data_IF_091917352536
#
_entry.id   IF_091917352536
#
_cell.length_a   1.000
_cell.length_b   1.000
_cell.length_c   1.000
_cell.angle_alpha   90.00
_cell.angle_beta   90.00
_cell.angle_gamma   90.00
#
_symmetry.space_group_name_H-M   'P 1'
#
loop_
_entity.id
_entity.type
_entity.pdbx_description
1 polymer ?
#
# COMPACT_ATOMS: atom_id res chain seq x y z
N UNK A 1 -43.43 -58.45 -20.39
CA UNK A 1 -42.36 -56.96 -20.75
C UNK A 1 -41.10 -56.91 -19.62
N UNK A 2 -40.31 -56.69 -20.78
CA UNK A 2 -38.45 -56.46 -19.72
C UNK A 2 -38.11 -55.51 -19.46
N UNK A 3 -38.29 -55.12 -18.67
CA UNK A 3 -37.56 -53.80 -18.40
C UNK A 3 -36.50 -53.76 -18.29
N UNK A 4 -35.55 -52.84 -19.37
CA UNK A 4 -34.65 -52.46 -19.27
C UNK A 4 -33.39 -51.94 -18.36
N UNK A 5 -32.85 -52.69 -17.41
CA UNK A 5 -31.81 -52.00 -16.63
C UNK A 5 -30.48 -51.07 -17.20
N UNK A 6 -31.14 -49.91 -16.50
CA UNK A 6 -30.76 -48.54 -16.98
C UNK A 6 -29.24 -48.70 -15.83
N UNK A 7 -28.32 -48.52 -16.72
CA UNK A 7 -26.75 -49.18 -16.06
C UNK A 7 -26.29 -47.63 -15.27
N UNK A 8 -26.86 -47.85 -14.66
CA UNK A 8 -26.40 -46.66 -13.19
C UNK A 8 -24.91 -46.22 -13.16
N UNK A 9 -24.38 -47.26 -13.46
CA UNK A 9 -22.34 -47.37 -13.60
C UNK A 9 -22.20 -45.98 -14.65
N UNK A 10 -22.87 -46.05 -15.96
CA UNK A 10 -22.23 -45.17 -17.00
C UNK A 10 -22.72 -43.61 -16.49
N UNK A 11 -23.66 -43.50 -15.73
CA UNK A 11 -24.45 -42.21 -15.51
C UNK A 11 -23.56 -41.31 -14.05
N UNK A 12 -23.17 -42.06 -12.95
CA UNK A 12 -21.92 -41.75 -12.41
C UNK A 12 -20.91 -41.47 -12.85
N UNK A 13 -20.31 -42.30 -13.81
CA UNK A 13 -18.59 -41.44 -14.75
C UNK A 13 -18.93 -40.35 -15.34
N UNK A 14 -20.36 -40.29 -15.91
CA UNK A 14 -20.18 -39.05 -16.55
C UNK A 14 -20.59 -37.94 -15.70
N UNK A 15 -20.91 -38.05 -14.59
CA UNK A 15 -21.11 -37.05 -13.16
C UNK A 15 -19.85 -36.74 -12.58
N UNK A 16 -18.75 -37.62 -12.80
CA UNK A 16 -17.66 -37.47 -12.07
C UNK A 16 -16.59 -36.46 -12.93
N UNK A 17 -16.46 -36.92 -14.08
CA UNK A 17 -16.28 -35.90 -15.03
C UNK A 17 -16.57 -34.75 -15.21
N UNK A 18 -17.59 -34.13 -15.45
CA UNK A 18 -18.39 -32.84 -15.31
C UNK A 18 -18.04 -32.07 -14.15
N UNK A 19 -17.89 -32.90 -12.43
CA UNK A 19 -17.43 -32.57 -11.20
C UNK A 19 -16.16 -32.36 -11.37
N UNK A 20 -14.61 -33.16 -12.00
CA UNK A 20 -14.04 -32.93 -12.43
C UNK A 20 -13.36 -31.54 -13.29
N UNK A 21 -14.16 -30.63 -14.29
CA UNK A 21 -13.77 -29.83 -14.86
C UNK A 21 -14.69 -28.77 -14.07
N UNK A 22 -15.20 -28.91 -13.23
CA UNK A 22 -15.52 -27.68 -12.27
C UNK A 22 -14.87 -27.00 -11.34
N UNK A 23 -13.40 -27.67 -11.36
CA UNK A 23 -12.44 -27.26 -10.46
C UNK A 23 -10.96 -26.78 -10.51
N UNK A 24 -11.61 -26.57 -11.96
CA UNK A 24 -10.03 -25.06 -12.10
C UNK A 24 -10.36 -24.24 -12.98
N UNK A 25 -11.25 -23.48 -12.01
CA UNK A 25 -11.26 -21.73 -13.21
C UNK A 25 -10.32 -21.27 -11.97
N UNK A 26 -9.13 -21.29 -12.48
CA UNK A 26 -7.96 -20.10 -12.16
C UNK A 26 -8.22 -18.89 -12.64
N UNK A 27 -8.43 -17.97 -11.47
CA UNK A 27 -8.74 -16.60 -11.66
C UNK A 27 -8.27 -16.62 -12.85
N UNK A 28 -8.05 -16.46 -13.81
CA UNK A 28 -7.07 -15.40 -14.44
C UNK A 28 -7.50 -14.07 -14.58
N UNK A 29 -5.91 -13.38 -14.95
CA UNK A 29 -6.03 -11.92 -14.49
C UNK A 29 -7.11 -10.90 -15.83
N UNK A 30 -8.10 -10.30 -15.59
CA UNK A 30 -8.77 -9.77 -16.26
C UNK A 30 -8.22 -9.54 -17.70
N UNK A 31 -9.20 -9.74 -18.73
CA UNK A 31 -8.50 -9.00 -20.14
C UNK A 31 -8.64 -7.76 -20.16
N UNK A 32 -7.40 -6.75 -20.62
CA UNK A 32 -7.68 -5.24 -20.62
C UNK A 32 -8.27 -4.93 -21.57
N UNK A 33 -9.66 -4.09 -21.56
CA UNK A 33 -10.61 -3.91 -22.72
C UNK A 33 -9.99 -3.19 -23.99
N UNK A 34 -10.49 -3.92 -25.11
CA UNK A 34 -10.29 -3.89 -26.35
C UNK A 34 -10.40 -2.38 -26.84
N UNK A 35 -9.62 -2.04 -27.75
CA UNK A 35 -9.58 -0.66 -28.61
C UNK A 35 -11.39 -0.74 -29.50
N UNK A 36 -12.18 0.38 -29.53
CA UNK A 36 -13.44 0.27 -29.92
C UNK A 36 -14.14 -0.29 -28.92
N UNK A 37 -14.38 -0.84 -27.86
CA UNK A 37 -15.13 -1.37 -26.73
C UNK A 37 -15.97 -0.04 -26.97
N UNK A 38 -17.23 -0.55 -26.47
CA UNK A 38 -17.99 0.85 -25.42
C UNK A 38 -17.18 0.59 -24.04
N UNK A 39 -17.33 2.02 -23.62
CA UNK A 39 -17.32 1.72 -21.74
C UNK A 39 -18.22 1.52 -21.12
N UNK A 40 -18.17 0.13 -20.17
CA UNK A 40 -18.67 -0.18 -19.39
C UNK A 40 -19.28 0.69 -18.16
N UNK A 41 -20.19 0.34 -17.87
CA UNK A 41 -21.29 1.24 -17.36
C UNK A 41 -20.74 1.35 -15.27
N UNK A 42 -20.62 2.39 -14.65
CA UNK A 42 -20.60 1.63 -13.30
C UNK A 42 -20.99 3.19 -12.47
N UNK A 43 -21.25 2.20 -11.06
CA UNK A 43 -21.91 3.06 -9.95
C UNK A 43 -20.84 3.15 -9.08
N UNK A 44 -20.11 3.69 -8.65
CA UNK A 44 -19.06 3.82 -7.61
C UNK A 44 -18.90 5.02 -6.42
N UNK A 45 -18.70 4.78 -5.44
CA UNK A 45 -18.46 5.56 -4.26
C UNK A 45 -17.15 6.41 -4.37
N UNK A 46 -17.30 8.21 -4.82
CA UNK A 46 -15.93 8.80 -4.17
C UNK A 46 -15.67 9.20 -3.14
N UNK A 47 -14.35 9.58 -3.03
CA UNK A 47 -14.14 9.87 -1.49
C UNK A 47 -14.64 11.31 -1.00
N UNK A 48 -15.28 12.04 -1.86
CA UNK A 48 -15.78 12.70 -1.57
C UNK A 48 -17.30 12.66 -0.96
N UNK A 49 -18.06 11.30 -0.78
CA UNK A 49 -19.05 11.35 -0.34
C UNK A 49 -20.21 10.78 -1.22
N UNK A 50 -19.92 11.33 -2.91
CA UNK A 50 -21.11 11.37 -4.23
C UNK A 50 -20.78 10.02 -4.84
N UNK A 51 -22.06 9.36 -5.23
CA UNK A 51 -21.70 8.34 -6.03
C UNK A 51 -21.57 8.92 -7.31
N UNK A 52 -20.30 8.45 -8.46
CA UNK A 52 -20.33 8.99 -9.90
C UNK A 52 -20.76 7.81 -11.12
N UNK A 53 -21.05 7.93 -12.07
CA UNK A 53 -21.72 7.03 -12.85
C UNK A 53 -21.22 7.30 -14.17
N UNK A 54 -21.20 6.76 -15.55
CA UNK A 54 -20.76 7.30 -16.34
C UNK A 54 -21.49 8.74 -16.62
N UNK A 55 -22.96 8.42 -16.88
CA UNK A 55 -23.59 9.77 -16.34
C UNK A 55 -23.66 10.91 -16.05
N UNK A 56 -22.68 10.73 -14.99
CA UNK A 56 -22.04 12.24 -13.99
C UNK A 56 -20.46 13.11 -15.16
N UNK A 57 -20.42 12.21 -16.00
CA UNK A 57 -19.34 12.90 -16.84
C UNK A 57 -20.53 12.87 -18.21
N UNK A 58 -21.36 12.44 -19.05
CA UNK A 58 -21.96 12.79 -20.32
C UNK A 58 -21.80 13.84 -20.49
N UNK A 59 -21.34 15.64 -20.40
CA UNK A 59 -21.27 16.65 -20.95
C UNK A 59 -19.60 16.62 -21.58
N UNK A 60 -18.76 15.67 -21.57
CA UNK A 60 -17.55 15.79 -21.51
C UNK A 60 -17.74 15.05 -22.91
N UNK A 61 -16.39 15.84 -23.56
CA UNK A 61 -16.39 15.30 -24.86
C UNK A 61 -15.53 14.24 -25.11
N UNK A 62 -14.68 13.88 -23.91
CA UNK A 62 -13.95 13.21 -23.70
C UNK A 62 -13.43 12.65 -22.52
N UNK A 63 -13.75 11.18 -22.17
CA UNK A 63 -13.66 11.02 -20.24
C UNK A 63 -12.42 10.11 -20.69
N UNK A 64 -11.23 10.14 -19.66
CA UNK A 64 -10.12 9.57 -19.55
C UNK A 64 -10.32 8.67 -18.04
N UNK A 65 -10.17 7.65 -17.64
CA UNK A 65 -10.23 6.89 -16.49
C UNK A 65 -8.85 6.54 -16.15
N UNK A 66 -8.68 6.88 -14.91
CA UNK A 66 -6.80 6.20 -14.41
C UNK A 66 -7.37 5.33 -13.56
N UNK A 67 -6.83 4.19 -13.71
CA UNK A 67 -6.37 3.42 -12.55
C UNK A 67 -5.55 3.45 -12.07
N UNK A 68 -5.47 3.93 -10.42
CA UNK A 68 -4.36 4.03 -9.67
C UNK A 68 -4.16 3.55 -8.23
N UNK A 69 -3.80 4.11 -7.32
CA UNK A 69 -3.66 3.50 -6.14
C UNK A 69 -2.74 4.23 -5.27
N UNK A 70 -3.10 4.17 -3.29
CA UNK A 70 -2.30 5.46 -3.16
C UNK A 70 -1.06 4.16 -2.66
N UNK A 71 -0.60 2.83 -3.05
CA UNK A 71 0.26 2.01 -2.19
C UNK A 71 1.83 2.04 -2.91
N UNK A 72 1.39 2.44 -4.66
CA UNK A 72 1.90 1.62 -5.58
C UNK A 72 3.41 3.37 -6.09
N UNK A 73 5.01 3.16 -5.73
CA UNK A 73 5.47 4.38 -5.76
C UNK A 73 5.14 4.85 -7.37
N UNK A 74 4.97 3.97 -8.33
CA UNK A 74 4.75 4.18 -9.75
C UNK A 74 3.00 5.34 -9.49
N UNK A 75 2.71 4.54 -9.23
CA UNK A 75 1.05 5.35 -8.90
C UNK A 75 1.31 6.82 -8.36
N UNK A 76 2.26 6.67 -7.32
CA UNK A 76 2.73 8.08 -6.50
C UNK A 76 3.38 9.18 -7.31
N UNK A 77 3.99 8.24 -8.21
CA UNK A 77 4.66 9.22 -8.99
C UNK A 77 4.16 9.99 -10.38
N UNK A 78 3.04 9.31 -10.81
CA UNK A 78 2.20 10.27 -11.61
C UNK A 78 0.99 10.97 -10.93
N UNK A 79 0.83 11.01 -9.66
CA UNK A 79 -0.09 12.00 -8.92
C UNK A 79 0.02 13.00 -9.40
N UNK A 80 1.05 13.68 -9.50
CA UNK A 80 1.26 15.82 -10.02
C UNK A 80 0.39 15.38 -11.53
N UNK A 81 1.18 14.29 -12.33
CA UNK A 81 0.71 14.58 -13.61
C UNK A 81 -0.70 14.28 -13.97
N UNK A 82 -1.59 13.50 -12.97
CA UNK A 82 -2.84 13.68 -13.26
C UNK A 82 -3.39 14.72 -13.00
N UNK A 83 -3.11 15.49 -12.06
CA UNK A 83 -3.62 17.12 -11.64
C UNK A 83 -3.25 17.87 -11.95
N UNK A 84 -2.54 18.07 -13.05
CA UNK A 84 -2.04 18.93 -14.01
C UNK A 84 -2.79 18.53 -15.71
N UNK A 85 -2.87 17.34 -15.80
CA UNK A 85 -4.20 17.14 -17.03
C UNK A 85 -5.18 17.03 -16.80
N UNK A 86 -5.78 16.96 -15.72
CA UNK A 86 -7.24 17.50 -15.35
C UNK A 86 -7.02 19.17 -15.35
N UNK A 87 -6.31 19.58 -14.55
CA UNK A 87 -6.43 21.46 -15.03
C UNK A 87 -6.41 21.69 -16.54
N UNK A 88 -5.33 21.29 -17.45
CA UNK A 88 -4.72 21.32 -18.40
C UNK A 88 -6.49 21.63 -19.47
N UNK A 89 -6.77 19.85 -19.16
CA UNK A 89 -7.83 20.07 -20.57
C UNK A 89 -9.41 20.16 -19.91
N UNK A 90 -9.37 20.21 -18.48
CA UNK A 90 -11.16 20.52 -17.85
C UNK A 90 -12.07 21.65 -18.58
N UNK A 91 -11.25 22.20 -19.17
CA UNK A 91 -11.93 23.98 -19.62
C UNK A 91 -12.29 23.45 -21.40
N UNK A 92 -11.20 22.63 -21.92
CA UNK A 92 -11.20 21.45 -22.57
C UNK A 92 -12.29 21.02 -23.51
N UNK A 93 -13.39 20.35 -22.30
CA UNK A 93 -14.39 19.42 -22.36
C UNK A 93 -13.86 18.18 -22.31
N UNK A 94 -12.54 17.75 -21.20
CA UNK A 94 -12.36 16.27 -21.40
C UNK A 94 -12.63 16.79 -19.49
N UNK A 95 -13.36 14.97 -19.38
CA UNK A 95 -13.39 14.67 -17.58
C UNK A 95 -12.30 13.50 -17.63
N UNK A 96 -11.71 14.03 -15.93
CA UNK A 96 -10.71 12.57 -15.88
C UNK A 96 -11.37 12.29 -14.01
N UNK A 97 -11.20 10.45 -14.39
CA UNK A 97 -11.70 10.35 -13.16
C UNK A 97 -10.43 9.45 -12.79
N UNK A 98 -9.70 8.89 -11.42
CA UNK A 98 -8.97 8.37 -11.12
C UNK A 98 -10.36 7.04 -10.50
N UNK A 99 -9.50 6.09 -10.31
CA UNK A 99 -10.37 4.40 -9.36
C UNK A 99 -9.45 3.56 -9.23
N UNK A 100 -9.58 3.41 -7.91
CA UNK A 100 -8.57 2.52 -6.97
C UNK A 100 -9.03 1.08 -7.39
N UNK A 101 -8.60 0.49 -7.91
CA UNK A 101 -8.87 -1.30 -7.94
C UNK A 101 -8.96 -2.28 -7.13
N UNK A 102 -7.60 -1.62 -6.04
CA UNK A 102 -7.27 -2.84 -4.89
C UNK A 102 -7.91 -3.65 -3.84
N UNK A 103 -8.56 -4.59 -3.90
CA UNK A 103 -8.71 -5.07 -2.58
C UNK A 103 -7.75 -4.85 -1.34
N UNK A 104 -8.33 -4.00 -0.53
CA UNK A 104 -7.20 -3.64 0.66
C UNK A 104 -6.22 -4.58 1.49
N UNK A 105 -7.14 -5.48 1.54
CA UNK A 105 -6.58 -6.86 1.81
C UNK A 105 -5.56 -7.41 1.94
N UNK A 106 -5.69 -7.38 0.02
CA UNK A 106 -4.35 -7.99 -0.34
C UNK A 106 -3.25 -7.42 -0.94
N UNK A 107 -3.12 -6.09 -0.13
CA UNK A 107 -2.01 -5.11 0.28
C UNK A 107 -0.88 -6.12 1.19
N UNK A 108 0.16 -6.68 0.79
CA UNK A 108 0.94 -7.48 1.64
C UNK A 108 1.58 -6.40 2.56
N UNK A 109 2.00 -6.50 3.67
CA UNK A 109 3.03 -5.31 4.47
C UNK A 109 4.06 -5.50 4.00
N UNK A 110 5.10 -5.83 3.42
CA UNK A 110 6.06 -6.01 2.81
C UNK A 110 6.17 -4.50 1.40
N UNK A 111 4.98 -5.10 0.88
CA UNK A 111 4.63 -3.74 -0.18
C UNK A 111 4.87 -2.71 0.07
N UNK A 112 4.05 -2.55 1.25
CA UNK A 112 4.38 -0.69 1.79
C UNK A 112 5.76 -0.64 2.23
N UNK A 113 6.56 -1.29 1.90
CA UNK A 113 8.04 -0.84 1.76
C UNK A 113 7.95 0.67 1.72
N UNK A 114 7.82 1.04 0.40
CA UNK A 114 7.68 2.16 -0.33
C UNK A 114 6.86 3.21 -0.20
N UNK A 115 5.75 3.31 0.65
CA UNK A 115 4.71 3.85 0.96
C UNK A 115 4.68 4.43 3.17
N UNK A 116 3.69 4.96 2.71
CA UNK A 116 3.58 5.14 4.32
C UNK A 116 1.72 4.99 4.34
N UNK A 117 1.21 4.83 2.83
CA UNK A 117 -0.23 4.27 3.37
C UNK A 117 -0.60 2.80 2.23
N UNK A 118 -1.70 2.44 2.53
CA UNK A 118 -2.03 1.49 1.97
C UNK A 118 -3.39 2.51 1.26
N UNK A 119 -4.52 0.82 0.46
CA UNK A 119 -5.34 1.58 -0.28
C UNK A 119 -6.95 1.25 0.34
N UNK A 120 -7.25 1.13 1.38
CA UNK A 120 -8.11 1.50 2.21
C UNK A 120 -8.90 2.80 1.68
N UNK A 121 -10.46 3.02 1.82
CA UNK A 121 -11.05 3.91 1.74
C UNK A 121 -10.88 5.15 2.33
N UNK A 122 -10.34 4.82 3.52
CA UNK A 122 -10.07 5.84 4.98
C UNK A 122 -8.05 6.47 4.30
N UNK A 123 -7.41 5.53 3.69
CA UNK A 123 -6.18 6.26 3.49
C UNK A 123 -6.29 6.73 1.92
N UNK A 124 -7.53 6.46 1.01
CA UNK A 124 -7.78 7.28 0.10
C UNK A 124 -8.01 8.61 0.09
N UNK A 125 -9.02 8.58 1.09
CA UNK A 125 -9.37 9.97 1.71
C UNK A 125 -8.46 10.61 2.22
N UNK A 126 -7.42 10.66 2.92
CA UNK A 126 -6.66 11.31 3.67
C UNK A 126 -5.32 11.18 2.05
N UNK A 127 -4.94 10.31 1.41
CA UNK A 127 -4.09 10.83 0.39
C UNK A 127 -4.77 12.02 -0.47
N UNK A 128 -5.96 11.97 -0.96
CA UNK A 128 -6.39 13.04 -1.92
C UNK A 128 -6.23 14.49 -0.88
N UNK A 129 -6.19 14.32 0.16
CA UNK A 129 -6.44 15.32 0.97
C UNK A 129 -5.04 16.28 1.18
N UNK A 130 -4.06 15.57 1.46
CA UNK A 130 -2.66 15.40 1.80
C UNK A 130 -1.90 15.77 0.18
N UNK A 131 -2.50 15.06 -0.64
CA UNK A 131 -1.90 15.67 -2.10
C UNK A 131 -2.84 16.97 -3.11
N UNK A 132 -3.66 17.49 -2.52
CA UNK A 132 -5.05 18.31 -2.75
C UNK A 132 -5.61 17.48 -4.86
N UNK A 133 -6.06 16.55 -4.54
CA UNK A 133 -6.25 15.90 -5.59
C UNK A 133 -7.47 16.38 -6.13
N UNK A 134 -7.32 17.40 -7.86
CA UNK A 134 -8.17 18.17 -8.35
C UNK A 134 -9.45 17.28 -9.54
N UNK A 135 -9.76 15.76 -9.29
CA UNK A 135 -9.96 15.29 -9.67
C UNK A 135 -10.93 13.94 -8.72
N UNK A 136 -12.48 13.00 -9.53
CA UNK A 136 -13.00 12.61 -8.61
C UNK A 136 -12.08 11.09 -8.25
N UNK A 137 -12.37 10.87 -7.22
CA UNK A 137 -11.03 9.20 -7.03
C UNK A 137 -12.02 8.62 -6.14
N UNK A 138 -12.29 7.50 -7.05
CA UNK A 138 -13.29 6.37 -6.87
C UNK A 138 -12.75 5.20 -6.17
N UNK A 139 -13.29 4.24 -5.79
CA UNK A 139 -13.33 2.95 -5.23
C UNK A 139 -14.15 1.60 -5.72
N UNK A 140 -13.26 0.91 -6.02
CA UNK A 140 -14.13 -0.36 -6.67
C UNK A 140 -13.25 -1.71 -5.58
N UNK A 141 -12.37 -1.50 -4.83
CA UNK A 141 -11.75 -2.75 -4.29
C UNK A 141 -12.10 -3.69 -3.50
N UNK A 142 -13.65 -2.83 -2.76
CA UNK A 142 -14.30 -4.20 -1.70
C UNK A 142 -15.11 -5.15 -3.51
N UNK A 143 -16.08 -4.47 -4.56
CA UNK A 143 -16.58 -5.08 -5.41
C UNK A 143 -15.86 -5.99 -6.89
N UNK A 144 -14.33 -5.31 -7.08
CA UNK A 144 -13.69 -5.49 -8.10
C UNK A 144 -14.43 -5.20 -9.89
N UNK A 145 -15.89 -5.50 -9.47
CA UNK A 145 -17.10 -5.78 -10.66
C UNK A 145 -16.37 -5.06 -11.93
N UNK A 146 -16.09 -3.19 -12.07
CA UNK A 146 -16.01 -2.44 -12.42
C UNK A 146 -14.36 -2.71 -13.11
N UNK A 147 -13.61 -2.64 -12.34
CA UNK A 147 -12.11 -2.84 -12.60
C UNK A 147 -11.71 -4.47 -13.39
N UNK A 148 -12.64 -4.88 -13.11
CA UNK A 148 -12.67 -6.60 -13.91
C UNK A 148 -13.06 -6.50 -15.24
N UNK A 149 -13.82 -5.87 -15.64
CA UNK A 149 -14.51 -5.06 -16.76
C UNK A 149 -13.68 -4.85 -17.48
N UNK A 150 -12.72 -4.12 -16.73
CA UNK A 150 -11.85 -2.70 -17.55
C UNK A 150 -10.72 -2.85 -17.82
N UNK A 151 -10.09 -4.10 -16.95
CA UNK A 151 -8.85 -5.32 -17.05
C UNK A 151 -7.97 -4.50 -16.92
N UNK A 152 -7.68 -3.41 -16.04
CA UNK A 152 -6.46 -2.75 -16.04
C UNK A 152 -5.00 -3.89 -15.10
N UNK A 153 -3.68 -3.78 -15.99
CA UNK A 153 -3.18 -4.81 -15.78
C UNK A 153 -2.06 -4.13 -14.79
N UNK A 154 -1.69 -2.85 -14.81
CA UNK A 154 -1.09 -2.20 -13.19
C UNK A 154 -1.84 -1.11 -12.48
N UNK A 155 -1.09 -0.08 -11.99
CA UNK A 155 -1.64 1.24 -11.50
C UNK A 155 0.05 2.10 -11.78
N UNK A 156 -0.25 3.14 -12.42
CA UNK A 156 -1.47 3.36 -13.39
C UNK A 156 -1.37 3.08 -14.87
N UNK A 157 -3.02 2.85 -14.78
CA UNK A 157 -3.20 2.61 -16.06
C UNK A 157 -4.21 3.31 -16.87
N UNK A 158 -4.25 4.17 -17.75
CA UNK A 158 -4.98 5.07 -18.35
C UNK A 158 -6.31 4.30 -19.46
N UNK A 159 -7.18 4.98 -19.49
CA UNK A 159 -7.94 4.46 -20.78
C UNK A 159 -8.71 5.39 -21.24
N UNK A 160 -8.65 6.18 -22.05
CA UNK A 160 -9.66 7.50 -23.31
C UNK A 160 -10.52 6.64 -24.34
N UNK A 161 -12.01 7.55 -23.84
CA UNK A 161 -12.95 7.30 -24.24
C UNK A 161 -13.27 8.94 -25.39
N UNK A 162 -13.78 8.52 -26.38
CA UNK A 162 -14.48 9.54 -27.20
C UNK A 162 -15.55 9.79 -26.79
N UNK A 163 -16.31 11.37 -27.55
CA UNK A 163 -18.04 11.68 -27.09
C UNK A 163 -19.04 10.17 -27.02
N UNK A 164 -18.94 9.62 -27.99
CA UNK A 164 -19.74 8.36 -28.07
C UNK A 164 -19.14 6.87 -26.51
N UNK A 165 -18.07 7.46 -25.85
CA UNK A 165 -17.75 6.32 -25.18
C UNK A 165 -17.29 5.04 -25.48
N UNK A 166 -16.73 5.28 -27.03
CA UNK A 166 -15.63 4.40 -27.20
C UNK A 166 -14.31 4.44 -27.31
N UNK A 167 -13.67 3.30 -26.70
CA UNK A 167 -12.16 3.48 -26.07
C UNK A 167 -11.29 3.38 -27.47
N UNK A 168 -10.43 4.80 -27.45
CA UNK A 168 -9.75 4.94 -28.23
C UNK A 168 -7.89 5.05 -28.34
N UNK A 169 -8.30 5.02 -26.75
CA UNK A 169 -6.79 4.87 -26.37
C UNK A 169 -6.69 4.19 -24.82
N UNK A 170 -5.60 3.60 -24.55
CA UNK A 170 -5.42 2.45 -23.24
C UNK A 170 -3.85 2.26 -23.33
N UNK A 171 -3.29 2.15 -22.14
CA UNK A 171 -1.58 2.44 -21.64
C UNK A 171 -1.65 3.10 -21.04
N UNK A 172 -0.16 3.55 -20.44
CA UNK A 172 0.77 4.37 -19.39
C UNK A 172 0.20 5.73 -19.96
N UNK A 173 0.19 6.66 -18.53
CA UNK A 173 0.00 8.06 -18.70
C UNK A 173 1.76 8.73 -20.28
N UNK A 174 2.47 8.40 -19.60
CA UNK A 174 3.90 8.32 -20.73
C UNK A 174 5.05 7.83 -20.17
N UNK A 175 5.95 7.61 -20.74
CA UNK A 175 7.31 6.59 -20.87
C UNK A 175 7.82 6.43 -19.36
N UNK A 176 7.93 7.83 -18.43
CA UNK A 176 8.80 7.99 -17.39
C UNK A 176 8.09 7.53 -15.85
N UNK A 177 8.72 6.66 -15.32
CA UNK A 177 8.53 6.41 -14.03
C UNK A 177 8.98 7.63 -13.04
N UNK A 178 10.16 8.43 -13.17
CA UNK A 178 10.80 9.58 -12.13
C UNK A 178 9.58 10.55 -12.30
N UNK A 179 9.57 10.66 -10.92
CA UNK A 179 8.94 12.58 -10.55
C UNK A 179 9.38 14.11 -11.22
N UNK A 180 8.36 14.67 -11.96
CA UNK A 180 9.30 15.73 -13.03
C UNK A 180 9.94 15.49 -13.84
N UNK A 181 9.99 14.05 -14.34
CA UNK A 181 10.50 14.25 -15.76
C UNK A 181 9.86 14.07 -17.13
N UNK A 182 8.65 13.61 -16.75
CA UNK A 182 7.38 13.89 -17.73
C UNK A 182 6.17 14.37 -17.45
N UNK A 183 5.33 14.98 -18.02
CA UNK A 183 3.77 15.50 -18.06
C UNK A 183 3.24 14.55 -19.17
N UNK A 184 2.98 13.20 -18.97
CA UNK A 184 1.64 12.40 -19.48
C UNK A 184 1.99 12.74 -21.01
N UNK A 185 2.97 12.87 -21.50
CA UNK A 185 2.75 13.21 -23.09
C UNK A 185 1.88 11.52 -23.91
N UNK A 186 2.18 10.70 -23.87
CA UNK A 186 1.42 9.50 -24.57
C UNK A 186 -0.49 9.89 -24.47
N UNK A 187 -0.50 10.28 -23.50
CA UNK A 187 -1.92 10.17 -23.06
C UNK A 187 -2.54 12.09 -23.31
N UNK A 188 -1.71 12.66 -23.17
CA UNK A 188 -1.89 14.35 -24.03
C UNK A 188 -2.07 14.47 -25.52
N UNK A 189 -1.21 13.45 -26.26
CA UNK A 189 -1.48 13.24 -27.49
C UNK A 189 -2.42 12.57 -27.39
N UNK A 190 -3.31 11.66 -27.24
CA UNK A 190 -3.89 11.12 -27.45
C UNK A 190 -5.32 12.04 -27.16
N UNK A 191 -4.96 12.70 -26.27
CA UNK A 191 -6.25 13.52 -26.00
C UNK A 191 -6.44 14.86 -26.73
N UNK A 192 -5.22 15.38 -27.64
CA UNK A 192 -5.15 16.03 -28.38
C UNK A 192 -5.52 16.18 -29.70
N UNK A 193 -5.27 14.72 -30.15
CA UNK A 193 -6.25 14.70 -31.18
C UNK A 193 -7.46 14.03 -31.46
N UNK A 194 -7.90 13.55 -30.24
CA UNK A 194 -9.28 13.46 -29.99
C UNK A 194 -10.53 14.56 -30.21
N UNK A 195 -9.74 15.43 -29.70
CA UNK A 195 -10.17 16.87 -29.19
C UNK A 195 -10.27 17.88 -30.69
N UNK A 196 -9.68 17.59 -31.46
CA UNK A 196 -9.16 17.97 -33.42
C UNK A 196 -10.35 16.76 -33.78
N UNK A 197 -10.91 16.03 -33.31
CA UNK A 197 -11.71 15.15 -34.23
C UNK A 197 -10.52 14.14 -35.00
N UNK A 198 -9.48 13.98 -34.94
CA UNK A 198 -8.21 12.84 -35.39
C UNK A 198 -8.49 11.40 -34.58
N UNK A 199 -8.20 10.77 -35.51
CA UNK A 199 -7.86 9.19 -34.92
C UNK A 199 -7.31 9.22 -33.87
N UNK A 200 -6.66 8.27 -32.94
CA UNK A 200 -5.70 8.28 -32.06
C UNK A 200 -4.78 7.86 -32.94
N UNK A 201 -3.34 8.14 -33.31
CA UNK A 201 -2.48 7.81 -34.06
C UNK A 201 -1.59 6.64 -33.42
N UNK A 202 -1.56 6.59 -32.16
CA UNK A 202 -1.02 5.41 -31.05
C UNK A 202 -2.15 4.88 -30.10
N UNK A 203 -2.99 3.89 -30.63
CA UNK A 203 -4.27 3.33 -29.57
C UNK A 203 -3.77 2.85 -27.99
N UNK A 204 -2.62 2.50 -28.48
CA UNK A 204 -1.88 1.38 -27.36
C UNK A 204 -0.66 1.42 -27.02
N UNK A 205 -0.23 1.86 -25.78
CA UNK A 205 1.35 1.47 -25.19
C UNK A 205 1.05 0.66 -23.68
N UNK A 206 2.69 0.11 -24.02
CA UNK A 206 2.65 -1.00 -23.26
C UNK A 206 2.93 -0.09 -21.50
N UNK A 207 1.83 -0.48 -20.53
CA UNK A 207 1.74 -0.04 -19.32
C UNK A 207 2.82 -1.04 -18.10
N UNK A 208 3.22 -0.34 -16.88
CA UNK A 208 4.05 -0.66 -16.08
C UNK A 208 3.67 0.50 -14.87
N UNK A 209 4.31 -0.50 -13.85
CA UNK A 209 3.51 -0.09 -12.12
C UNK A 209 3.44 -1.36 -11.61
N UNK A 210 3.04 -1.10 -10.56
CA UNK A 210 2.51 -2.28 -9.67
C UNK A 210 1.47 -2.73 -9.90
N UNK A 211 1.00 -4.48 -10.17
CA UNK A 211 0.18 -5.29 -10.65
C UNK A 211 -0.99 -4.83 -9.76
N UNK A 212 -2.37 -5.14 -10.27
CA UNK A 212 -3.15 -5.30 -9.34
C UNK A 212 -3.63 -5.62 -8.19
N UNK A 213 -4.15 -5.37 -7.27
CA UNK A 213 -4.01 -6.25 -6.03
C UNK A 213 -5.37 -6.29 -5.47
N UNK A 214 -6.13 -8.18 -6.92
CA UNK A 214 -7.19 -8.42 -6.82
C UNK A 214 -7.61 -9.43 -5.54
N UNK A 215 -8.82 -9.70 -4.93
CA UNK A 215 -8.91 -10.05 -3.91
C UNK A 215 -8.74 -11.36 -3.72
N UNK A 216 -8.05 -12.76 -5.02
CA UNK A 216 -7.66 -13.81 -5.06
C UNK A 216 -5.94 -13.64 -4.82
N UNK A 217 -6.01 -12.54 -5.01
CA UNK A 217 -4.06 -12.40 -4.61
C UNK A 217 -3.77 -12.03 -3.00
N UNK A 218 -4.94 -11.78 -2.49
CA UNK A 218 -4.78 -12.04 -0.66
C UNK A 218 -4.35 -12.91 0.14
N UNK A 219 -4.60 -13.94 -0.65
CA UNK A 219 -3.99 -15.34 0.01
C UNK A 219 -2.39 -15.31 0.51
N UNK A 220 -1.80 -14.35 0.07
CA UNK A 220 0.10 -14.13 0.66
C UNK A 220 -0.34 -13.37 2.10
N UNK A 221 -0.63 -11.97 1.53
CA UNK A 221 -1.37 -11.41 2.75
C UNK A 221 -1.88 -11.76 4.00
N UNK A 222 -3.09 -13.09 3.52
CA UNK A 222 -3.37 -13.66 4.80
C UNK A 222 -2.59 -14.83 5.25
N UNK A 223 -1.44 -15.05 4.55
CA UNK A 223 -0.81 -16.24 5.26
C UNK A 223 0.39 -15.73 6.28
N UNK A 224 1.04 -14.66 5.72
CA UNK A 224 1.75 -13.24 6.54
C UNK A 224 2.09 -13.75 7.46
N UNK A 225 1.15 -13.54 8.61
CA UNK A 225 0.96 -13.81 10.08
C UNK A 225 1.73 -15.04 10.75
N UNK A 226 0.79 -15.78 9.73
CA UNK A 226 1.17 -17.28 10.23
C UNK A 226 3.11 -17.31 10.11
N UNK A 227 3.91 -17.06 8.89
CA UNK A 227 4.92 -17.05 8.64
C UNK A 227 5.93 -16.35 9.39
N UNK A 228 5.44 -15.03 9.91
CA UNK A 228 5.74 -14.18 10.93
C UNK A 228 5.76 -14.79 12.87
N UNK A 229 4.88 -15.79 13.11
CA UNK A 229 4.66 -16.28 14.32
C UNK A 229 5.67 -17.20 14.46
N UNK A 230 6.04 -17.73 13.52
CA UNK A 230 7.85 -18.95 13.52
C UNK A 230 9.10 -18.11 13.47
N UNK A 231 8.65 -17.08 13.37
CA UNK A 231 10.32 -16.02 13.49
C UNK A 231 10.56 -15.80 15.24
N UNK A 232 12.27 -16.11 15.34
CA UNK A 232 12.34 -15.99 16.68
C UNK A 232 12.20 -15.22 17.40
N UNK A 233 11.33 -14.62 18.34
CA UNK A 233 11.42 -13.52 19.60
C UNK A 233 12.75 -13.31 20.45
N UNK A 234 13.53 -13.10 20.55
CA UNK A 234 14.48 -12.86 21.54
C UNK A 234 14.06 -11.44 22.35
N UNK A 235 14.94 -11.04 23.93
CA UNK A 235 15.24 -10.15 24.31
C UNK A 235 16.55 -10.12 25.07
N UNK A 236 17.83 -9.25 24.62
CA UNK A 236 18.75 -9.73 24.77
C UNK A 236 19.22 -8.81 25.73
N UNK A 237 20.01 -9.03 26.61
CA UNK A 237 20.48 -8.04 27.49
C UNK A 237 21.72 -6.87 26.93
N UNK A 238 21.59 -5.54 27.20
CA UNK A 238 22.49 -4.18 26.72
C UNK A 238 22.78 -3.59 27.71
N UNK A 239 24.09 -3.47 28.17
CA UNK A 239 25.27 -2.95 28.61
C UNK A 239 24.99 -1.01 28.04
N UNK A 240 25.80 -0.33 28.83
CA UNK A 240 26.00 0.97 28.27
C UNK A 240 26.39 1.01 27.69
N UNK A 241 27.61 0.51 26.69
CA UNK A 241 28.37 0.73 25.81
C UNK A 241 27.58 0.21 24.78
N UNK A 242 26.73 -0.90 24.91
CA UNK A 242 25.69 -1.32 23.21
C UNK A 242 24.96 0.31 23.29
N UNK A 243 24.27 0.46 24.30
CA UNK A 243 23.62 1.61 24.19
C UNK A 243 23.89 2.94 23.54
N UNK A 244 25.23 3.12 23.75
CA UNK A 244 25.55 4.27 23.47
C UNK A 244 26.20 4.29 21.71
N UNK A 245 26.20 2.71 21.27
CA UNK A 245 26.60 2.33 19.71
C UNK A 245 25.45 2.21 19.33
N UNK A 246 24.53 1.69 20.15
CA UNK A 246 22.85 1.91 19.51
C UNK A 246 22.58 3.55 18.76
N UNK A 247 22.76 4.46 19.77
CA UNK A 247 22.29 6.24 19.30
C UNK A 247 23.74 6.53 18.37
N UNK A 248 25.04 5.73 18.14
CA UNK A 248 25.58 6.58 17.32
C UNK A 248 25.27 6.39 15.82
N UNK A 249 24.61 5.17 15.79
CA UNK A 249 23.94 4.58 14.80
C UNK A 249 24.82 4.41 13.22
N UNK A 250 26.16 3.78 13.72
CA UNK A 250 27.66 3.52 12.84
C UNK A 250 26.86 2.74 11.33
N UNK A 251 25.50 2.55 11.36
CA UNK A 251 25.14 1.56 10.39
C UNK A 251 24.44 2.56 9.04
N UNK A 252 24.22 2.21 7.75
CA UNK A 252 23.73 2.55 6.89
C UNK A 252 21.90 2.30 7.21
N UNK A 253 21.24 1.96 8.24
CA UNK A 253 20.11 2.32 8.08
C UNK A 253 19.71 3.07 8.90
N UNK A 254 18.24 3.32 8.90
CA UNK A 254 17.67 4.72 9.42
C UNK A 254 16.81 3.70 10.84
N UNK A 255 17.29 3.87 12.29
CA UNK A 255 16.60 3.21 13.24
C UNK A 255 15.66 3.99 13.95
N UNK A 256 14.49 2.97 14.41
CA UNK A 256 13.70 3.23 15.01
C UNK A 256 13.72 2.81 16.22
N UNK A 257 14.12 3.57 17.12
CA UNK A 257 14.02 3.41 18.74
C UNK A 257 13.29 3.03 19.82
N UNK A 258 12.34 2.46 20.43
CA UNK A 258 11.22 2.93 21.22
C UNK A 258 11.63 2.07 22.71
N UNK A 259 11.79 3.02 23.47
CA UNK A 259 11.74 2.38 25.00
C UNK A 259 10.19 2.18 25.20
N UNK A 260 10.36 1.10 26.49
CA UNK A 260 9.34 0.88 26.73
C UNK A 260 9.30 -0.06 28.17
N UNK A 261 8.28 -0.60 28.81
CA UNK A 261 8.39 -1.26 29.88
C UNK A 261 6.73 -2.49 30.38
N UNK A 262 7.12 -3.58 30.69
CA UNK A 262 5.95 -4.21 30.93
C UNK A 262 4.69 -3.72 32.12
N UNK A 263 5.01 -2.76 32.88
CA UNK A 263 4.09 -1.82 33.40
C UNK A 263 3.52 -0.78 33.06
N UNK A 264 4.21 -0.44 31.72
CA UNK A 264 4.02 0.73 30.80
C UNK A 264 2.54 0.32 30.37
N UNK A 265 1.19 0.79 30.59
CA UNK A 265 0.16 0.47 29.46
C UNK A 265 0.26 1.28 28.19
N UNK A 266 0.15 2.56 27.96
CA UNK A 266 0.49 3.17 26.84
C UNK A 266 1.47 2.62 25.87
N UNK A 267 2.91 1.72 26.37
CA UNK A 267 3.78 1.51 25.75
C UNK A 267 3.54 -0.02 24.97
N UNK A 268 2.37 -0.91 25.92
CA UNK A 268 2.28 -1.70 25.88
C UNK A 268 1.15 -2.27 24.47
N UNK A 269 0.49 -1.12 24.21
CA UNK A 269 -0.50 -1.22 23.38
C UNK A 269 -0.02 0.05 21.87
N UNK A 270 0.94 0.32 22.42
CA UNK A 270 1.34 0.79 20.79
C UNK A 270 2.44 -0.05 20.12
N UNK A 271 2.93 -1.34 20.66
CA UNK A 271 4.03 -1.87 20.32
C UNK A 271 3.79 -2.90 19.09
N UNK A 272 1.91 -3.13 18.85
CA UNK A 272 1.81 -3.49 17.48
C UNK A 272 2.43 -2.74 16.33
N UNK A 273 1.86 -1.34 16.39
CA UNK A 273 1.99 -0.90 15.58
C UNK A 273 3.48 -0.42 15.01
N UNK A 274 4.64 -0.85 16.04
CA UNK A 274 6.22 -0.88 16.13
C UNK A 274 5.98 -2.13 14.80
N UNK A 275 6.02 -3.08 15.40
CA UNK A 275 5.99 -4.23 15.20
C UNK A 275 5.54 -4.11 13.44
N UNK A 276 4.18 -3.77 13.35
CA UNK A 276 3.49 -3.13 12.04
C UNK A 276 4.70 -2.81 11.29
N UNK A 277 5.06 -1.69 11.67
CA UNK A 277 5.88 -0.79 10.83
C UNK A 277 7.51 -1.72 10.43
N UNK A 278 7.89 -2.31 11.52
CA UNK A 278 9.15 -3.54 11.20
C UNK A 278 8.74 -4.12 9.91
N UNK A 279 7.94 -5.01 9.94
CA UNK A 279 7.30 -6.19 8.89
C UNK A 279 7.38 -4.75 7.32
N UNK A 280 6.89 -3.77 7.21
CA UNK A 280 6.73 -3.09 6.13
C UNK A 280 7.84 -2.80 5.76
N UNK A 281 9.13 -2.23 6.79
CA UNK A 281 10.57 -1.80 6.49
C UNK A 281 11.59 -2.45 6.05
N UNK A 282 11.34 -3.37 7.30
CA UNK A 282 12.79 -4.35 7.87
C UNK A 282 13.50 -4.73 6.03
N UNK A 283 12.92 -5.05 4.76
CA UNK A 283 13.86 -5.19 3.98
C UNK A 283 14.05 -3.84 3.16
N UNK A 284 14.23 -3.22 3.89
CA UNK A 284 14.80 -1.71 3.27
C UNK A 284 16.42 -1.13 4.61
N UNK A 285 17.07 -0.09 3.84
CA UNK A 285 17.61 0.58 5.02
C UNK A 285 16.85 1.13 6.03
N UNK A 286 16.28 0.01 7.22
CA UNK A 286 15.63 0.19 7.74
C UNK A 286 15.65 -0.52 9.25
N UNK A 287 15.34 -0.27 10.34
CA UNK A 287 15.77 -1.30 11.84
C UNK A 287 14.73 -0.59 13.02
N UNK A 288 13.74 -1.57 13.43
CA UNK A 288 13.68 -1.35 14.76
C UNK A 288 14.02 -1.60 15.84
N UNK A 289 14.71 -0.99 16.71
CA UNK A 289 15.04 -1.26 17.64
C UNK A 289 13.80 -1.26 19.43
N UNK A 290 13.32 -2.32 20.20
CA UNK A 290 12.65 -1.77 21.29
C UNK A 290 14.01 -1.61 22.59
N UNK A 291 13.74 -1.35 23.26
CA UNK A 291 14.46 -1.40 24.36
C UNK A 291 13.57 -1.12 25.62
N UNK A 292 13.63 -2.54 26.41
CA UNK A 292 12.72 -2.63 27.45
C UNK A 292 13.25 -1.65 29.07
N UNK A 293 12.77 -1.26 29.95
CA UNK A 293 13.71 -0.68 30.86
C UNK A 293 12.51 -1.19 32.36
N UNK A 294 12.38 -2.04 32.45
CA UNK A 294 12.46 -2.76 33.09
C UNK A 294 13.42 -3.43 33.69
N UNK A 295 13.22 -4.29 35.10
CA UNK A 295 14.70 -4.58 35.67
C UNK A 295 15.03 -6.21 35.26
N UNK A 296 16.05 -5.72 35.03
CA UNK A 296 16.73 -7.45 34.89
C UNK A 296 15.88 -8.61 34.99
N UNK A 297 15.64 -8.85 36.57
CA UNK A 297 14.75 -9.76 36.97
C UNK A 297 13.49 -10.23 36.57
N UNK A 298 12.70 -8.95 35.80
CA UNK A 298 11.63 -8.92 34.75
C UNK A 298 11.87 -9.71 33.59
N UNK A 299 13.09 -10.03 32.96
CA UNK A 299 13.35 -10.08 31.36
C UNK A 299 12.12 -11.56 30.97
N UNK A 300 11.78 -12.07 32.04
CA UNK A 300 11.04 -13.60 31.43
C UNK A 300 9.74 -13.00 31.01
N UNK A 301 8.78 -11.77 32.01
CA UNK A 301 7.99 -11.35 31.41
C UNK A 301 7.98 -10.32 30.20
N UNK A 302 8.82 -9.64 30.37
CA UNK A 302 9.32 -8.73 29.07
C UNK A 302 9.01 -10.06 27.81
N UNK A 303 10.11 -10.89 27.87
CA UNK A 303 10.00 -11.79 26.89
C UNK A 303 8.52 -12.65 26.30
N UNK A 304 8.01 -12.42 27.75
CA UNK A 304 6.56 -13.44 27.10
C UNK A 304 5.70 -12.34 26.51
N UNK A 305 5.98 -11.17 27.01
CA UNK A 305 4.73 -10.01 25.94
C UNK A 305 5.31 -10.26 24.88
N UNK A 306 6.42 -10.20 24.45
CA UNK A 306 6.85 -9.94 22.88
C UNK A 306 6.87 -11.23 22.35
N UNK A 307 6.66 -12.36 22.26
CA UNK A 307 6.23 -13.14 22.01
C UNK A 307 5.18 -13.73 21.41
N UNK A 308 4.05 -12.90 22.35
CA UNK A 308 2.80 -12.92 21.97
C UNK A 308 2.73 -11.97 21.18
N UNK A 309 2.94 -11.21 20.96
CA UNK A 309 3.20 -9.66 20.30
C UNK A 309 3.98 -10.11 18.81
N UNK A 310 4.52 -11.69 19.18
CA UNK A 310 5.62 -11.40 17.22
C UNK A 310 6.30 -10.66 17.30
N UNK A 311 7.03 -10.01 18.12
CA UNK A 311 8.07 -9.05 18.41
C UNK A 311 9.37 -9.96 17.74
N UNK A 312 9.45 -9.93 16.52
CA UNK A 312 10.48 -10.74 15.89
C UNK A 312 11.79 -9.27 15.43
N UNK A 313 11.81 -8.21 15.90
CA UNK A 313 12.57 -7.05 15.47
C UNK A 313 14.13 -7.43 16.55
N UNK A 314 14.99 -6.82 16.68
CA UNK A 314 15.84 -6.36 17.47
C UNK A 314 15.19 -6.06 18.98
N UNK A 315 15.19 -6.63 20.49
CA UNK A 315 14.53 -6.36 21.70
C UNK A 315 15.55 -6.07 22.72
N UNK A 316 16.11 -5.42 23.54
CA UNK A 316 16.79 -5.57 24.24
C UNK A 316 16.55 -5.07 25.77
N UNK A 317 16.61 -5.75 26.99
CA UNK A 317 16.62 -4.97 28.19
C UNK A 317 17.78 -4.50 28.73
N UNK A 318 17.68 -3.10 28.86
CA UNK A 318 18.49 -2.62 30.19
C UNK A 318 19.31 -3.19 31.38
N UNK A 319 20.26 -3.78 31.08
CA UNK A 319 21.42 -4.55 32.27
C UNK A 319 21.81 -3.86 33.01
N UNK A 320 20.64 -2.98 33.52
CA UNK A 320 21.14 -2.37 34.98
C UNK A 320 20.00 -1.38 35.85
N UNK A 321 19.82 -1.51 37.27
CA UNK A 321 18.85 -1.19 38.10
C UNK A 321 19.11 0.23 37.83
N UNK A 322 19.57 1.15 37.72
CA UNK A 322 19.75 2.54 37.73
C UNK A 322 19.21 3.23 36.22
N UNK A 323 18.09 3.40 36.57
CA UNK A 323 17.23 4.04 35.40
C UNK A 323 17.24 5.28 34.90
N UNK A 324 18.31 6.15 35.74
CA UNK A 324 18.86 7.57 34.96
C UNK A 324 19.82 7.43 33.94
N UNK A 325 20.69 6.49 34.32
CA UNK A 325 21.90 6.17 33.27
C UNK A 325 20.99 5.62 32.09
N UNK A 326 19.79 5.03 32.21
CA UNK A 326 19.47 4.77 30.68
C UNK A 326 18.59 6.21 30.12
N UNK A 327 18.27 6.84 30.84
CA UNK A 327 17.79 7.93 30.34
C UNK A 327 19.00 9.03 29.84
N UNK A 328 20.08 9.22 30.51
CA UNK A 328 21.22 9.48 29.99
C UNK A 328 21.69 9.52 28.63
N UNK A 329 22.29 7.81 28.58
CA UNK A 329 22.55 7.27 27.42
C UNK A 329 21.41 7.04 26.02
N UNK A 330 20.41 7.53 26.66
CA UNK A 330 19.35 7.14 25.15
C UNK A 330 19.04 8.81 24.21
N UNK A 331 19.17 9.81 25.59
CA UNK A 331 18.76 11.32 25.10
C UNK A 331 19.10 11.85 26.27
N UNK A 332 19.92 13.15 26.26
CA UNK A 332 19.97 13.95 27.53
C UNK A 332 18.45 14.85 27.10
N UNK A 333 18.00 15.33 26.22
CA UNK A 333 16.29 15.40 26.78
C UNK A 333 15.19 14.63 27.13
N UNK A 334 15.64 13.16 27.55
CA UNK A 334 14.49 12.34 27.51
C UNK A 334 14.41 12.68 29.33
N UNK A 335 13.44 13.31 29.51
CA UNK A 335 12.57 13.13 31.32
C UNK A 335 12.22 12.05 31.85
N UNK A 336 12.40 10.54 31.08
CA UNK A 336 12.53 9.33 32.15
C UNK A 336 10.60 8.98 31.70
N UNK A 337 9.78 10.09 30.96
CA UNK A 337 8.78 9.35 31.12
C UNK A 337 8.36 8.25 29.52
N UNK A 338 7.60 7.02 29.90
CA UNK A 338 7.15 6.13 28.85
C UNK A 338 6.11 6.59 28.13
N UNK A 339 5.75 5.95 27.14
CA UNK A 339 6.60 5.47 26.26
C UNK A 339 7.80 6.69 25.39
N UNK A 340 9.14 6.54 24.82
CA UNK A 340 9.95 7.06 24.17
C UNK A 340 10.36 6.66 22.82
N UNK A 341 10.52 7.54 22.28
CA UNK A 341 10.91 7.15 20.81
C UNK A 341 11.62 8.18 20.19
N UNK A 342 12.99 7.60 19.73
CA UNK A 342 13.94 7.94 18.68
C UNK A 342 13.42 7.71 17.35
N UNK A 343 13.87 8.55 16.31
CA UNK A 343 14.44 8.06 14.64
C UNK A 343 15.46 8.92 14.65
N UNK A 344 16.40 7.81 14.09
CA UNK A 344 18.30 7.74 14.11
C UNK A 344 18.17 8.14 12.93
N UNK A 345 19.02 8.69 12.26
CA UNK A 345 19.55 8.65 10.52
C UNK A 345 21.05 7.79 11.17
N UNK A 346 21.76 7.46 9.66
CA UNK A 346 22.81 7.06 9.78
C UNK A 346 23.94 7.63 10.29
N UNK A 347 25.04 7.81 11.52
CA UNK A 347 25.43 8.58 11.97
C UNK A 347 25.32 9.67 13.22
N UNK A 348 23.96 8.51 13.53
CA UNK A 348 23.56 9.07 15.10
C UNK A 348 22.79 10.64 14.82
N UNK A 349 22.07 11.28 13.62
CA UNK A 349 21.95 12.27 14.06
C UNK A 349 20.04 12.07 14.08
N UNK A 350 19.96 12.59 15.32
CA UNK A 350 17.79 12.44 15.85
C UNK A 350 17.41 13.29 15.00
N UNK A 351 16.14 12.43 14.32
CA UNK A 351 15.55 12.86 13.29
C UNK A 351 14.29 13.42 13.85
N UNK A 352 13.81 12.68 14.83
CA UNK A 352 12.31 12.46 15.64
C UNK A 352 12.68 12.08 17.36
N UNK A 353 12.28 13.13 17.98
CA UNK A 353 12.00 12.14 19.19
C UNK A 353 10.40 12.79 19.81
N UNK A 354 9.79 11.46 20.45
CA UNK A 354 8.63 11.52 21.20
C UNK A 354 8.48 11.26 22.47
N UNK A 355 7.67 12.04 23.45
CA UNK A 355 8.03 11.75 25.18
C UNK A 355 6.12 10.88 25.01
N UNK A 356 5.78 10.06 25.26
CA UNK A 356 4.53 9.79 24.95
C UNK A 356 4.23 8.80 23.47
N UNK A 357 2.99 8.83 23.54
CA UNK A 357 2.26 7.89 21.81
C UNK A 357 2.37 8.65 20.90
N UNK A 358 3.07 7.32 19.96
CA UNK A 358 3.51 8.21 18.98
C UNK A 358 2.04 8.39 18.13
N UNK A 359 2.21 9.21 16.65
CA UNK A 359 1.33 8.95 15.54
C UNK A 359 2.23 8.36 14.44
N UNK A 360 0.98 6.96 14.39
CA UNK A 360 1.63 6.00 13.58
C UNK A 360 1.70 6.16 11.92
N UNK A 361 0.93 7.61 11.82
CA UNK A 361 0.83 7.79 10.24
C UNK A 361 2.04 8.63 10.26
N UNK A 362 2.17 9.89 11.00
CA UNK A 362 3.21 10.81 10.76
C UNK A 362 4.66 10.03 10.89
N UNK A 363 4.84 8.81 12.07
CA UNK A 363 5.88 7.95 11.61
C UNK A 363 6.15 7.39 10.48
N UNK A 364 5.21 6.77 10.02
CA UNK A 364 5.35 6.41 8.46
C UNK A 364 5.79 7.36 7.59
N UNK A 365 5.04 8.18 7.70
CA UNK A 365 5.74 9.38 6.66
C UNK A 365 6.94 9.78 6.79
N UNK A 366 7.26 9.85 8.37
CA UNK A 366 9.05 10.31 8.09
C UNK A 366 10.07 9.08 7.94
N UNK A 367 9.72 8.16 8.40
CA UNK A 367 10.31 6.71 7.58
C UNK A 367 10.49 6.64 6.16
N UNK A 368 9.48 6.52 5.17
CA UNK A 368 9.54 6.57 3.87
C UNK A 368 10.28 8.02 3.52
N UNK A 369 10.35 8.90 4.12
CA UNK A 369 11.06 10.12 3.98
C UNK A 369 12.04 10.12 3.78
N UNK A 370 12.85 9.23 4.82
CA UNK A 370 14.57 9.21 5.19
C UNK A 370 14.92 7.87 4.28
N UNK A 371 14.26 6.97 4.14
CA UNK A 371 14.23 5.55 3.66
C UNK A 371 14.61 5.41 1.92
N UNK A 372 13.57 6.86 1.48
CA UNK A 372 12.99 7.37 0.17
C UNK A 372 11.99 6.22 -0.22
N UNK A 373 11.19 6.96 -1.37
CA UNK A 373 10.43 6.17 -2.24
C UNK A 373 11.52 5.40 -3.85
N UNK A 374 10.87 4.71 -3.80
CA UNK A 374 11.33 3.66 -5.29
C UNK A 374 10.49 4.35 -6.11
N UNK A 375 11.33 5.04 -7.38
CA UNK A 375 10.30 5.47 -8.47
C UNK A 375 11.72 5.08 -9.61
#
# INVERSE_FOLDING_TARGET
>A
MKINAIDLNKQWKLILIYLLFALNAFATDPVTLPIGSKAPPFSLPGIDGKTYTLKSFATAKVLAIVFTCNHCPTAQAYEDRIKLLTADYKKKGVAIVAINPNYPAAVALDELGYSDMGDSFAEMKQRAKDKAYNFPYLFDGVTETISRQYGPMATPHIFIFDEKRILQYTGRLDASEKPGTANAEDARKALDELLVGKSVSVAKTKTFGCSVKWKEKSEWAIKAPLVWAKEEVKLDLIEEEGLKDLIKNNSDKVRLINVWATWCGPCVNELPDFITMNRMYRNREFELITISADLPERRAKGLTLLKKMQASNTNYLFNSTDKYKLIELIDAEWQGALPYTLLIAPGGKILYRKQGAINVAEMKKRIVEQIGRYY
#
